data_IF_451688140848
#
_entry.id   IF_451688140848
#
_cell.length_a   1.000
_cell.length_b   1.000
_cell.length_c   1.000
_cell.angle_alpha   90.00
_cell.angle_beta   90.00
_cell.angle_gamma   90.00
#
_symmetry.space_group_name_H-M   'P 1'
#
loop_
_entity.id
_entity.type
_entity.pdbx_description
1 polymer ?
#
# COMPACT_ATOMS: atom_id res chain seq x y z
N UNK A 1 -12.93 -6.74 -5.00
CA UNK A 1 -12.67 -5.82 -4.42
C UNK A 1 -11.94 -4.62 -5.11
N UNK A 2 -10.98 -5.37 -5.90
CA UNK A 2 -10.59 -4.60 -6.58
C UNK A 2 -11.44 -4.01 -7.72
N UNK A 3 -12.30 -3.93 -7.86
CA UNK A 3 -13.23 -3.48 -9.40
C UNK A 3 -13.45 -2.05 -9.14
N UNK A 4 -13.37 -0.80 -10.06
CA UNK A 4 -14.50 0.69 -9.95
C UNK A 4 -15.60 0.09 -9.61
N UNK A 5 -16.21 0.49 -8.61
CA UNK A 5 -17.41 0.61 -8.65
C UNK A 5 -18.06 1.98 -8.79
N UNK A 6 -19.53 1.80 -9.56
CA UNK A 6 -20.37 2.73 -10.37
C UNK A 6 -20.95 3.91 -8.89
N UNK A 7 -21.76 4.39 -8.61
CA UNK A 7 -22.63 4.95 -7.47
C UNK A 7 -23.18 4.06 -6.57
N UNK A 8 -24.11 3.60 -7.59
CA UNK A 8 -24.95 2.54 -7.15
C UNK A 8 -23.76 1.00 -6.57
N UNK A 9 -22.95 1.07 -6.73
CA UNK A 9 -22.20 0.29 -5.82
C UNK A 9 -21.76 -1.15 -7.34
N UNK A 10 -22.50 -1.22 -8.20
CA UNK A 10 -22.27 -2.33 -9.21
C UNK A 10 -21.10 -1.98 -9.76
N UNK A 11 -20.34 -2.98 -10.39
CA UNK A 11 -19.38 -3.04 -11.19
C UNK A 11 -19.29 -2.49 -12.57
N UNK A 12 -18.86 -1.80 -12.89
CA UNK A 12 -18.79 -1.50 -14.65
C UNK A 12 -18.65 -2.57 -15.66
N UNK A 13 -19.48 -2.90 -16.66
CA UNK A 13 -18.59 -3.76 -17.42
C UNK A 13 -17.41 -3.34 -18.03
N UNK A 14 -16.15 -4.35 -18.09
CA UNK A 14 -14.95 -3.86 -18.40
C UNK A 14 -13.94 -3.05 -17.41
N UNK A 15 -14.72 -3.36 -16.37
CA UNK A 15 -13.45 -2.57 -15.27
C UNK A 15 -13.26 -3.68 -13.89
N UNK A 16 -13.19 -4.67 -14.54
CA UNK A 16 -12.82 -5.71 -13.61
C UNK A 16 -11.27 -5.28 -13.60
N UNK A 17 -11.01 -5.96 -12.01
CA UNK A 17 -9.75 -5.83 -11.24
C UNK A 17 -8.72 -4.11 -11.86
N UNK A 18 -9.43 -3.21 -12.47
CA UNK A 18 -9.06 -1.85 -12.58
C UNK A 18 -8.53 -1.23 -10.92
N UNK A 19 -8.93 -1.51 -10.16
CA UNK A 19 -8.80 -0.74 -8.70
C UNK A 19 -9.74 0.09 -8.45
N UNK A 20 -9.97 0.63 -7.14
CA UNK A 20 -10.86 1.74 -6.85
C UNK A 20 -10.82 1.90 -5.54
N UNK A 21 -11.41 3.34 -5.06
CA UNK A 21 -12.36 3.79 -3.79
C UNK A 21 -12.46 2.51 -2.87
N UNK A 22 -12.63 2.03 -1.82
CA UNK A 22 -13.43 1.40 -1.03
C UNK A 22 -14.40 2.12 -0.26
N UNK A 23 -15.61 2.51 -0.93
CA UNK A 23 -16.25 3.66 -0.37
C UNK A 23 -16.67 3.06 1.02
N UNK A 24 -16.91 3.96 2.04
CA UNK A 24 -17.28 2.99 3.58
C UNK A 24 -16.14 2.93 4.35
N UNK A 25 -14.91 2.38 3.62
CA UNK A 25 -13.95 1.79 4.31
C UNK A 25 -12.94 2.45 4.28
N UNK A 26 -12.53 3.93 3.89
CA UNK A 26 -11.43 4.86 4.06
C UNK A 26 -9.89 4.36 3.33
N UNK A 27 -10.12 3.19 2.24
CA UNK A 27 -8.89 2.08 1.40
C UNK A 27 -9.22 2.18 0.02
N UNK A 28 -8.44 2.68 -0.36
CA UNK A 28 -8.08 2.29 -1.90
C UNK A 28 -7.68 0.75 -2.46
N UNK A 29 -9.10 0.15 -3.14
CA UNK A 29 -8.07 -1.33 -3.51
C UNK A 29 -7.33 -1.08 -4.90
N UNK A 30 -5.85 -1.39 -4.82
CA UNK A 30 -5.24 -1.66 -6.25
C UNK A 30 -5.19 -2.12 -7.33
N UNK A 31 -5.43 -1.63 -8.73
CA UNK A 31 -5.42 -2.45 -9.92
C UNK A 31 -4.89 -3.69 -9.72
N UNK A 32 -5.06 -4.97 -10.17
CA UNK A 32 -3.84 -6.16 -10.40
C UNK A 32 -3.52 -6.07 -11.54
N UNK A 33 -4.27 -5.26 -12.35
CA UNK A 33 -3.80 -4.98 -14.05
C UNK A 33 -2.17 -4.20 -14.20
N UNK A 34 -1.63 -3.32 -13.37
CA UNK A 34 -1.17 -2.48 -12.95
C UNK A 34 -0.05 -3.43 -11.94
N UNK A 35 1.15 -3.31 -12.49
CA UNK A 35 2.42 -3.75 -11.84
C UNK A 35 3.03 -2.58 -10.70
N UNK A 36 2.71 -1.23 -11.38
CA UNK A 36 2.82 -0.38 -10.36
C UNK A 36 2.11 -0.09 -9.21
N UNK A 37 0.63 -1.30 -8.95
CA UNK A 37 -0.05 -0.88 -7.91
C UNK A 37 -0.43 -2.42 -7.66
N UNK A 38 -1.26 -3.43 -7.90
CA UNK A 38 -1.21 -4.78 -7.11
C UNK A 38 -0.96 -5.89 -7.69
N UNK A 39 -0.65 -5.54 -9.52
CA UNK A 39 -0.39 -6.68 -10.25
C UNK A 39 0.92 -7.52 -9.99
N UNK A 40 0.38 -8.92 -10.16
CA UNK A 40 1.37 -9.62 -9.61
C UNK A 40 2.08 -10.42 -10.84
N UNK A 41 1.71 -10.21 -12.12
CA UNK A 41 2.27 -11.06 -13.42
C UNK A 41 4.03 -11.48 -13.56
N UNK A 42 4.55 -10.15 -13.03
CA UNK A 42 6.09 -10.18 -13.02
C UNK A 42 6.39 -10.99 -11.89
N UNK A 43 5.60 -11.47 -10.57
CA UNK A 43 6.41 -11.81 -9.38
C UNK A 43 6.53 -13.56 -9.55
N UNK A 44 7.23 -14.04 -8.66
CA UNK A 44 7.46 -15.45 -8.53
C UNK A 44 6.23 -15.93 -8.06
N UNK A 45 5.60 -17.23 -8.67
CA UNK A 45 4.46 -17.60 -8.52
C UNK A 45 4.56 -17.75 -6.15
N UNK A 46 5.42 -18.61 -6.32
CA UNK A 46 5.47 -19.38 -4.69
C UNK A 46 5.87 -17.71 -3.90
N UNK A 47 6.36 -16.50 -4.64
CA UNK A 47 5.94 -15.14 -3.60
C UNK A 47 4.38 -14.65 -3.77
N UNK A 48 3.89 -14.70 -4.28
CA UNK A 48 2.02 -14.63 -4.59
C UNK A 48 1.66 -15.42 -3.81
N UNK A 49 1.93 -16.93 -3.56
CA UNK A 49 1.18 -17.36 -2.63
C UNK A 49 1.47 -17.44 -1.59
N UNK A 50 2.93 -17.17 -0.83
CA UNK A 50 3.17 -16.64 0.00
C UNK A 50 2.45 -15.28 0.68
N UNK A 51 1.82 -14.29 0.31
CA UNK A 51 1.47 -13.25 0.37
C UNK A 51 -0.14 -13.53 0.97
N UNK A 52 -0.48 -14.65 0.08
CA UNK A 52 -1.81 -15.17 0.50
C UNK A 52 -2.12 -16.06 1.85
N UNK A 53 -0.34 -16.35 2.19
CA UNK A 53 -0.32 -17.46 3.38
C UNK A 53 -0.13 -16.69 4.67
N UNK A 54 0.50 -15.64 4.18
CA UNK A 54 1.08 -14.81 5.25
C UNK A 54 0.84 -13.24 5.37
N UNK A 55 0.33 -12.70 5.05
CA UNK A 55 -0.20 -11.38 4.77
C UNK A 55 1.34 -10.55 4.12
N UNK A 56 2.05 -10.72 4.01
CA UNK A 56 3.62 -10.33 3.91
C UNK A 56 4.63 -11.04 3.69
N UNK A 57 5.44 -10.37 2.35
CA UNK A 57 6.85 -10.82 1.70
C UNK A 57 7.69 -9.46 1.81
N UNK A 58 7.91 -8.97 2.71
CA UNK A 58 8.75 -7.99 2.64
C UNK A 58 10.20 -8.60 3.10
N UNK A 59 10.67 -9.92 2.85
CA UNK A 59 11.70 -10.27 2.98
C UNK A 59 12.47 -11.31 1.61
N UNK A 60 11.00 -11.04 0.64
CA UNK A 60 11.16 -11.60 -0.80
C UNK A 60 12.04 -10.71 -1.45
N UNK A 61 12.68 -10.87 -2.59
CA UNK A 61 13.09 -10.64 -3.65
C UNK A 61 12.97 -8.76 -3.93
N UNK A 62 13.70 -8.09 -4.19
CA UNK A 62 13.27 -6.28 -4.92
C UNK A 62 12.41 -6.64 -5.82
N UNK A 63 11.71 -5.45 -5.31
CA UNK A 63 10.44 -5.52 -6.41
C UNK A 63 8.98 -6.91 -5.98
N UNK A 64 9.34 -7.72 -5.60
CA UNK A 64 8.60 -8.62 -4.66
C UNK A 64 8.07 -8.57 -3.34
N UNK A 65 8.08 -7.23 -2.89
CA UNK A 65 8.04 -7.11 -1.52
C UNK A 65 6.31 -6.38 -1.69
N UNK A 66 5.86 -6.74 -0.36
CA UNK A 66 4.59 -6.32 -0.41
C UNK A 66 3.96 -6.35 1.19
N UNK A 67 3.23 -5.96 1.87
CA UNK A 67 2.46 -6.17 3.15
C UNK A 67 0.99 -5.78 2.84
N UNK A 68 0.56 -6.52 3.11
CA UNK A 68 -1.28 -6.23 2.76
C UNK A 68 -1.16 -5.38 4.39
N UNK A 69 -2.40 -4.72 4.27
CA UNK A 69 -3.19 -3.42 5.21
C UNK A 69 -4.70 -3.56 4.89
N UNK A 70 -5.55 -2.88 5.99
CA UNK A 70 -6.93 -2.94 6.22
C UNK A 70 -7.42 -4.33 5.75
N UNK A 71 -8.45 -3.87 5.07
CA UNK A 71 -9.08 -4.99 4.43
C UNK A 71 -8.76 -6.49 3.84
N UNK A 72 -7.84 -6.25 3.04
CA UNK A 72 -6.80 -7.55 2.58
C UNK A 72 -6.05 -7.86 3.61
N UNK A 73 -5.66 -7.33 4.34
CA UNK A 73 -5.17 -8.20 6.06
C UNK A 73 -6.42 -8.92 7.01
N UNK A 74 -7.55 -8.34 6.90
CA UNK A 74 -9.28 -9.03 6.96
C UNK A 74 -9.33 -10.39 6.24
N UNK A 75 -8.87 -10.34 4.91
CA UNK A 75 -9.09 -11.69 3.81
C UNK A 75 -8.16 -12.49 4.31
N UNK A 76 -6.44 -12.24 4.33
CA UNK A 76 -5.62 -13.09 4.92
C UNK A 76 -6.07 -13.40 6.36
N UNK A 77 -6.51 -12.85 7.24
CA UNK A 77 -6.23 -13.51 8.78
C UNK A 77 -7.47 -14.27 8.53
N UNK A 78 -8.65 -14.25 7.89
CA UNK A 78 -9.72 -14.87 7.98
C UNK A 78 -10.34 -15.74 6.92
N UNK A 79 -9.23 -15.69 6.01
CA UNK A 79 -9.74 -16.71 4.55
C UNK A 79 -8.67 -17.27 4.28
N UNK A 80 -7.72 -16.26 3.07
CA UNK A 80 -6.76 -16.88 2.66
C UNK A 80 -5.61 -17.82 2.77
N UNK A 81 -5.47 -17.33 4.71
CA UNK A 81 -4.21 -18.32 5.37
C UNK A 81 -4.99 -19.93 5.51
N UNK A 82 -5.96 -20.04 5.47
CA UNK A 82 -6.71 -20.91 5.86
C UNK A 82 -6.87 -22.26 4.85
N UNK A 83 -6.78 -21.45 3.37
CA UNK A 83 -7.07 -22.39 2.37
C UNK A 83 -5.52 -23.22 1.82
N UNK A 84 -6.02 -24.43 1.27
CA UNK A 84 -5.07 -25.49 0.64
C UNK A 84 -4.17 -24.66 -0.45
N UNK A 85 -3.19 -25.32 -0.36
CA UNK A 85 -1.82 -24.66 -1.11
C UNK A 85 -2.17 -24.83 -2.65
N UNK A 86 -3.09 -25.96 -3.22
CA UNK A 86 -3.52 -26.42 -4.61
C UNK A 86 -4.19 -25.04 -4.40
N UNK A 87 -5.25 -24.53 -4.10
CA UNK A 87 -6.12 -23.29 -4.22
C UNK A 87 -5.55 -21.81 -4.50
N UNK A 88 -4.51 -21.73 -3.20
CA UNK A 88 -3.53 -20.59 -3.47
C UNK A 88 -2.65 -20.31 -4.42
N UNK A 89 -2.32 -21.78 -4.82
CA UNK A 89 -1.81 -21.52 -6.51
C UNK A 89 -2.78 -21.26 -7.33
N UNK A 90 -3.36 -21.90 -7.66
CA UNK A 90 -4.89 -21.63 -8.75
C UNK A 90 -4.91 -20.29 -8.46
N UNK A 91 -5.27 -19.51 -7.51
CA UNK A 91 -5.43 -17.75 -7.15
C UNK A 91 -4.38 -17.07 -7.77
N UNK A 92 -2.96 -17.88 -7.14
CA UNK A 92 -1.89 -16.92 -7.99
C UNK A 92 -1.48 -17.08 -9.17
N UNK A 93 -1.96 -18.14 -9.94
CA UNK A 93 -1.85 -18.32 -11.65
C UNK A 93 -2.54 -17.61 -12.24
N UNK A 94 -4.09 -16.94 -11.87
CA UNK A 94 -5.39 -16.71 -12.56
C UNK A 94 -4.82 -15.35 -12.14
N UNK A 95 -4.49 -14.81 -11.14
CA UNK A 95 -3.81 -13.45 -10.88
C UNK A 95 -2.58 -13.14 -11.55
N UNK A 96 -1.80 -13.79 -12.39
CA UNK A 96 -0.50 -13.49 -13.15
C UNK A 96 -0.92 -13.96 -14.60
N UNK A 97 -2.10 -14.62 -14.92
CA UNK A 97 -2.49 -14.60 -15.99
C UNK A 97 -3.43 -13.32 -16.57
N UNK A 98 -3.28 -12.16 -15.55
CA UNK A 98 -4.40 -11.15 -16.05
C UNK A 98 -3.82 -10.21 -16.89
N UNK A 99 -3.83 -9.72 -17.94
CA UNK A 99 -3.92 -8.85 -19.04
C UNK A 99 -3.52 -7.58 -18.58
N UNK A 100 -2.36 -7.13 -18.52
CA UNK A 100 -2.15 -5.65 -18.47
C UNK A 100 -3.22 -4.71 -18.32
N UNK A 101 -2.98 -3.74 -17.85
CA UNK A 101 -4.17 -2.80 -17.97
C UNK A 101 -3.49 -1.28 -18.09
N UNK A 102 -3.73 -0.52 -18.86
CA UNK A 102 -3.44 0.93 -18.92
C UNK A 102 -3.05 1.63 -17.60
N UNK A 103 -1.65 1.39 -16.75
CA UNK A 103 -1.61 2.41 -15.59
C UNK A 103 -1.90 3.61 -15.46
N UNK A 104 -2.73 3.74 -14.84
CA UNK A 104 -3.04 5.29 -14.79
C UNK A 104 -2.21 6.14 -13.93
N UNK A 105 -1.70 6.95 -14.76
CA UNK A 105 -0.60 7.58 -14.41
C UNK A 105 -1.24 9.22 -13.57
N UNK A 106 -1.03 9.65 -12.15
CA UNK A 106 -1.53 10.53 -11.45
C UNK A 106 -0.43 11.30 -11.62
N UNK A 107 -1.08 12.80 -11.97
CA UNK A 107 -0.32 14.06 -12.08
C UNK A 107 0.55 14.02 -11.07
N UNK A 108 2.27 14.04 -11.40
CA UNK A 108 3.30 14.61 -10.56
C UNK A 108 2.65 15.62 -10.32
N UNK A 109 2.32 16.26 -8.82
CA UNK A 109 2.59 17.53 -7.97
C UNK A 109 3.66 17.87 -7.59
N UNK A 110 5.01 18.56 -7.62
CA UNK A 110 5.53 18.71 -6.58
C UNK A 110 5.62 19.56 -5.48
N UNK A 111 6.10 18.93 -4.12
CA UNK A 111 5.49 19.43 -3.30
C UNK A 111 6.10 20.84 -2.75
N UNK A 112 5.74 21.96 -2.16
CA UNK A 112 6.47 23.14 -2.06
C UNK A 112 7.01 23.20 -1.11
N UNK A 113 8.37 23.53 -1.40
CA UNK A 113 10.05 23.19 -0.76
C UNK A 113 9.35 23.60 0.83
N UNK A 114 8.93 24.35 1.46
CA UNK A 114 8.24 24.62 2.77
C UNK A 114 7.71 23.19 3.37
N UNK A 115 6.86 22.81 2.56
CA UNK A 115 6.65 21.15 2.93
C UNK A 115 7.36 20.22 3.05
N UNK A 116 8.21 20.14 2.02
CA UNK A 116 8.74 18.78 1.85
C UNK A 116 10.31 19.38 3.27
N UNK A 117 10.33 20.17 3.81
CA UNK A 117 11.22 20.44 4.67
C UNK A 117 10.40 20.23 5.93
N UNK A 118 9.23 20.84 6.42
CA UNK A 118 8.32 20.24 7.49
C UNK A 118 8.07 19.10 7.58
N UNK A 119 8.04 18.31 6.11
CA UNK A 119 7.84 16.98 6.03
C UNK A 119 9.22 15.91 6.28
N UNK A 120 10.22 16.58 6.54
CA UNK A 120 11.51 16.19 6.30
C UNK A 120 12.06 16.00 7.91
N UNK A 121 11.60 17.39 8.44
CA UNK A 121 11.36 16.93 9.90
C UNK A 121 10.56 16.34 10.74
N UNK A 122 9.37 15.99 10.88
CA UNK A 122 8.08 15.18 10.87
C UNK A 122 8.74 13.69 10.45
N UNK A 123 9.33 13.39 9.28
CA UNK A 123 10.05 11.98 8.71
C UNK A 123 11.12 11.81 10.05
N UNK A 124 12.40 12.53 10.32
CA UNK A 124 13.06 12.32 10.99
C UNK A 124 12.98 12.03 12.61
N UNK A 125 11.94 12.85 13.47
CA UNK A 125 11.09 12.74 14.01
C UNK A 125 10.18 11.28 14.71
N UNK A 126 9.68 11.01 13.68
CA UNK A 126 8.82 10.08 13.93
C UNK A 126 8.84 8.62 13.21
N UNK A 127 10.28 8.51 12.20
CA UNK A 127 9.50 7.59 10.85
C UNK A 127 10.93 6.92 11.03
N UNK A 128 12.03 7.43 11.46
CA UNK A 128 13.53 7.12 10.85
C UNK A 128 13.70 6.02 11.28
N UNK A 129 13.56 5.70 12.65
CA UNK A 129 13.82 4.94 13.71
C UNK A 129 13.52 3.50 13.16
N UNK A 130 12.06 3.65 12.42
CA UNK A 130 11.89 1.96 11.80
C UNK A 130 11.90 1.67 10.37
N UNK A 131 11.89 3.23 9.53
CA UNK A 131 11.80 3.13 8.10
C UNK A 131 13.66 3.17 7.41
N UNK A 132 14.67 3.62 8.15
CA UNK A 132 15.81 4.33 7.85
C UNK A 132 16.10 6.02 7.65
N UNK A 133 16.94 5.98 7.31
CA UNK A 133 17.41 7.21 7.04
C UNK A 133 17.14 7.57 5.38
N UNK A 134 17.16 6.64 4.61
CA UNK A 134 16.98 6.61 3.29
C UNK A 134 15.21 6.23 2.59
N UNK A 135 14.98 5.90 3.88
CA UNK A 135 13.27 5.17 3.74
C UNK A 135 13.85 3.31 3.06
N UNK A 136 14.65 3.11 3.63
CA UNK A 136 15.51 1.78 3.39
C UNK A 136 14.63 0.24 4.05
N UNK A 137 14.15 0.85 4.84
CA UNK A 137 13.49 -0.29 5.79
C UNK A 137 14.17 -1.61 6.53
N UNK A 138 13.76 -2.26 7.05
CA UNK A 138 14.31 -3.43 7.11
C UNK A 138 13.76 -4.54 6.96
N UNK A 139 14.62 -5.37 6.21
CA UNK A 139 13.72 -6.54 5.28
C UNK A 139 13.47 -7.67 6.52
N UNK A 140 11.90 -7.91 6.18
CA UNK A 140 11.55 -9.17 6.97
C UNK A 140 10.47 -8.39 8.61
N UNK A 141 10.89 -6.78 8.63
CA UNK A 141 10.47 -6.12 9.66
C UNK A 141 9.87 -5.16 9.33
N UNK A 142 10.07 -4.10 8.66
CA UNK A 142 10.24 -2.84 8.41
C UNK A 142 9.89 -2.71 7.20
N UNK A 143 8.48 -2.10 6.23
CA UNK A 143 8.92 -1.98 4.63
C UNK A 143 9.66 -1.12 4.32
N UNK A 144 10.11 -0.71 3.33
CA UNK A 144 11.38 0.41 2.49
C UNK A 144 10.10 1.12 2.35
N UNK A 145 10.20 2.45 2.32
CA UNK A 145 9.23 3.40 1.33
C UNK A 145 10.41 4.02 0.25
N UNK A 146 11.27 3.50 0.45
CA UNK A 146 12.02 4.06 -1.62
C UNK A 146 11.77 2.91 -2.26
N UNK A 147 10.68 3.30 -2.82
CA UNK A 147 10.70 2.93 -4.04
C UNK A 147 9.36 1.49 -4.06
N UNK A 148 8.76 2.20 -3.09
CA UNK A 148 7.56 1.27 -2.56
C UNK A 148 6.37 1.68 -3.42
N UNK A 149 5.53 0.88 -4.19
CA UNK A 149 4.77 0.44 -4.94
C UNK A 149 3.76 1.26 -4.12
N UNK A 150 3.41 0.73 -3.36
CA UNK A 150 2.08 1.29 -2.26
C UNK A 150 2.37 2.96 -1.71
N UNK A 151 3.53 3.23 -1.50
CA UNK A 151 3.96 5.29 -1.31
C UNK A 151 3.57 5.78 -2.66
N UNK A 152 4.12 5.09 -4.48
CA UNK A 152 4.59 5.75 -4.97
C UNK A 152 3.00 5.56 -6.49
N UNK A 153 1.85 4.90 -5.36
CA UNK A 153 0.92 5.07 -6.64
C UNK A 153 -0.24 6.34 -6.57
N UNK A 154 -0.71 6.82 -7.55
CA UNK A 154 -1.38 7.84 -8.28
C UNK A 154 -2.02 8.41 -6.37
N UNK A 155 -3.22 6.99 -6.11
CA UNK A 155 -3.62 7.45 -4.87
C UNK A 155 -3.07 7.47 -3.55
N UNK A 156 -2.71 8.31 -2.74
CA UNK A 156 -2.58 8.41 -1.53
C UNK A 156 -3.39 7.89 -0.59
N UNK A 157 -4.01 7.50 -0.35
CA UNK A 157 -5.24 7.08 0.57
C UNK A 157 -4.54 5.86 1.42
N UNK A 158 -3.93 5.01 0.48
CA UNK A 158 -3.66 3.72 1.59
C UNK A 158 -2.40 4.32 2.22
N UNK A 159 -1.39 5.50 1.52
CA UNK A 159 -0.66 5.95 2.43
C UNK A 159 -1.07 6.92 3.15
N UNK A 160 -2.00 7.36 3.08
CA UNK A 160 -2.45 8.17 4.29
C UNK A 160 -2.83 7.61 5.59
N UNK A 161 -3.85 6.81 4.64
CA UNK A 161 -4.30 5.88 5.91
C UNK A 161 -3.42 4.78 6.94
N UNK A 162 -2.16 4.02 6.28
CA UNK A 162 -1.45 4.00 7.04
C UNK A 162 -0.86 4.93 8.22
N UNK A 163 -0.47 6.16 7.69
CA UNK A 163 0.06 7.08 8.72
C UNK A 163 -0.85 7.23 9.82
N UNK A 164 -2.35 7.21 9.30
CA UNK A 164 -3.08 8.65 10.28
C UNK A 164 -3.24 7.01 11.12
N UNK A 165 -3.98 5.43 10.92
CA UNK A 165 -4.32 4.70 11.69
C UNK A 165 -2.92 3.76 12.29
N UNK A 166 -2.12 3.84 11.81
CA UNK A 166 -1.36 2.56 11.93
C UNK A 166 -1.54 1.29 11.45
N UNK A 167 -1.27 0.42 12.72
CA UNK A 167 -1.56 -1.16 12.26
C UNK A 167 -0.67 -2.00 12.07
N UNK A 168 -1.17 -3.05 12.09
CA UNK A 168 -0.80 -4.34 11.61
C UNK A 168 -1.15 -5.32 10.60
N UNK A 169 0.02 -5.56 10.14
CA UNK A 169 0.00 -6.99 9.06
C UNK A 169 -0.68 -8.36 9.90
N UNK A 170 -1.52 -9.01 9.21
CA UNK A 170 -2.66 -10.49 9.79
C UNK A 170 -1.44 -11.04 10.65
N UNK A 171 -1.63 -11.61 11.51
CA UNK A 171 -1.36 -12.49 12.31
C UNK A 171 -1.75 -13.74 11.66
N UNK A 172 -0.51 -14.80 11.37
CA UNK A 172 -1.04 -15.85 10.73
C UNK A 172 -0.10 -17.06 11.10
N UNK A 173 -0.27 -18.16 10.63
CA UNK A 173 0.79 -19.42 11.09
C UNK A 173 2.76 -19.20 10.64
N UNK A 174 2.24 -18.37 8.94
CA UNK A 174 3.53 -18.51 8.52
C UNK A 174 4.17 -16.95 9.05
N UNK A 175 3.43 -15.73 9.84
CA UNK A 175 4.14 -14.52 10.53
C UNK A 175 2.86 -14.16 11.49
N UNK A 176 3.51 -14.70 12.83
CA UNK A 176 2.50 -15.02 13.56
C UNK A 176 2.86 -13.64 14.86
N UNK A 177 3.96 -12.81 14.61
CA UNK A 177 4.06 -11.67 15.14
C UNK A 177 4.38 -10.53 14.27
N UNK A 178 3.95 -9.80 14.19
CA UNK A 178 3.67 -9.05 12.92
C UNK A 178 4.09 -7.48 13.55
N UNK A 179 5.25 -7.05 12.96
CA UNK A 179 5.89 -5.70 13.50
C UNK A 179 4.39 -4.86 13.37
N UNK A 180 3.94 -3.47 14.00
CA UNK A 180 3.02 -2.57 14.38
C UNK A 180 3.41 -0.91 13.58
N UNK A 181 3.12 -0.35 12.61
CA UNK A 181 3.10 0.92 12.72
C UNK A 181 2.07 1.52 13.61
N UNK A 182 2.97 2.45 14.17
CA UNK A 182 2.24 3.62 15.17
C UNK A 182 0.81 4.48 14.77
N UNK A 183 -0.10 4.89 15.37
CA UNK A 183 -0.92 5.47 14.45
C UNK A 183 -0.73 6.71 14.93
N UNK A 184 -0.64 7.92 13.87
CA UNK A 184 -0.27 8.97 14.00
C UNK A 184 -1.58 10.20 14.39
N UNK A 185 -2.56 9.96 13.64
CA UNK A 185 -3.77 10.85 13.97
C UNK A 185 -3.97 11.39 14.88
N UNK A 186 -3.68 10.92 16.16
CA UNK A 186 -3.67 12.09 17.57
C UNK A 186 -2.22 12.79 18.30
N UNK A 187 -1.35 12.60 17.18
CA UNK A 187 0.05 12.97 17.73
C UNK A 187 0.69 14.16 16.32
N UNK A 188 0.06 14.10 14.94
CA UNK A 188 0.02 14.77 14.06
C UNK A 188 -0.85 15.52 13.93
N UNK A 189 -0.74 16.85 13.20
CA UNK A 189 -1.60 17.61 12.99
C UNK A 189 -1.73 17.46 11.36
N UNK A 190 -3.03 17.69 10.54
CA UNK A 190 -3.24 17.42 9.29
C UNK A 190 -1.94 18.10 8.54
N UNK A 191 -1.65 19.44 8.46
CA UNK A 191 -0.30 20.00 7.83
C UNK A 191 1.05 18.93 8.12
N UNK A 192 1.29 18.67 8.99
CA UNK A 192 2.48 17.63 9.30
C UNK A 192 1.99 16.17 8.92
N UNK A 193 0.82 15.63 8.70
CA UNK A 193 0.73 14.17 8.08
C UNK A 193 0.74 14.66 6.55
N UNK A 194 0.31 15.79 5.96
CA UNK A 194 0.25 16.08 4.66
C UNK A 194 1.61 16.12 3.93
N UNK A 195 2.35 16.59 5.04
CA UNK A 195 3.95 17.09 4.78
C UNK A 195 4.93 16.33 4.83
N UNK A 196 4.76 15.05 5.99
CA UNK A 196 5.29 13.77 6.00
C UNK A 196 5.06 13.10 4.75
N UNK A 197 3.61 12.56 4.10
CA UNK A 197 3.40 12.19 2.80
C UNK A 197 4.06 12.22 1.76
N UNK A 198 4.02 13.91 1.95
CA UNK A 198 4.41 14.19 0.28
C UNK A 198 6.08 13.72 0.41
N UNK A 199 6.71 13.89 2.03
CA UNK A 199 7.94 13.62 1.54
C UNK A 199 8.42 12.49 1.50
N UNK A 200 7.88 11.78 2.13
CA UNK A 200 8.11 10.82 1.29
C UNK A 200 7.63 10.08 0.52
N UNK A 201 6.94 10.47 -0.62
CA UNK A 201 6.34 10.19 -1.49
C UNK A 201 6.95 11.06 -2.67
N UNK A 202 8.19 11.58 -2.57
CA UNK A 202 9.06 12.55 -3.27
C UNK A 202 10.62 12.26 -3.43
N UNK A 203 10.28 11.35 -1.77
CA UNK A 203 12.07 10.95 -1.58
C UNK A 203 12.78 9.95 -2.46
N UNK A 204 14.19 9.90 -2.16
CA UNK A 204 14.31 8.52 -2.52
C UNK A 204 14.50 8.09 -4.08
N UNK A 205 13.98 8.84 -4.50
CA UNK A 205 13.76 8.76 -6.32
C UNK A 205 12.31 8.21 -6.29
N UNK A 206 11.12 8.50 -5.39
CA UNK A 206 10.14 8.18 -5.61
C UNK A 206 9.37 9.37 -6.50
N UNK A 207 8.32 9.42 -7.61
CA UNK A 207 7.59 10.06 -7.94
C UNK A 207 6.19 10.22 -7.92
N UNK A 208 5.87 10.19 -6.70
CA UNK A 208 4.28 10.14 -6.86
C UNK A 208 4.04 12.02 -6.20
N UNK A 209 2.58 12.27 -6.66
CA UNK A 209 2.76 13.51 -6.47
C UNK A 209 2.08 13.95 -5.04
N UNK A 210 2.02 15.27 -4.42
CA UNK A 210 2.38 15.83 -3.21
C UNK A 210 0.52 15.47 -2.93
N UNK A 211 0.62 15.29 -1.32
CA UNK A 211 -0.38 15.58 -0.64
C UNK A 211 -0.97 16.63 0.31
N UNK A 212 -2.15 17.26 -0.18
CA UNK A 212 -2.79 18.32 0.52
C UNK A 212 -3.22 17.94 1.77
N UNK A 213 -3.86 19.17 2.25
CA UNK A 213 -4.93 18.65 3.47
C UNK A 213 -5.94 18.41 3.36
N UNK A 214 -6.56 18.84 1.79
CA UNK A 214 -7.57 18.34 0.75
C UNK A 214 -7.94 16.79 1.49
N UNK A 215 -7.16 16.36 1.16
CA UNK A 215 -6.81 14.80 0.68
C UNK A 215 -7.07 14.30 1.91
N UNK A 216 -6.57 14.43 2.87
CA UNK A 216 -7.32 14.52 4.13
C UNK A 216 -8.35 14.50 4.63
N UNK A 217 -9.27 15.36 4.31
CA UNK A 217 -10.44 15.40 4.70
C UNK A 217 -11.11 14.44 4.02
N UNK A 218 -11.01 14.06 2.73
CA UNK A 218 -11.45 12.78 1.89
C UNK A 218 -11.35 11.70 2.66
N UNK A 219 -10.80 11.13 3.80
CA UNK A 219 -9.85 9.95 4.56
C UNK A 219 -10.68 9.82 5.51
N UNK A 220 -12.10 10.78 6.13
CA UNK A 220 -12.51 11.05 7.58
C UNK A 220 -13.45 9.91 7.24
#
# INVERSE_FOLDING_TARGET
CHATRAPLGGVREGQRYTGGLMAGQGWYAPSLHDPAEAGVGHWDLATTVALFKTGSTLGAAPGQQASVQGPMAEVVLHSTQHMDEADLRAMAVYLQGLDRGPAPAGPFVPAESAQLALGEQVYRQHCIDCHGERGEGAPGAYPALAGNRAVTMPSSVNTLQAILSGGFAPATAGHPQPYGMPPYRTVLNNAEIAAVASFIRQSWGNQAGAVSALDLQRIK
#
